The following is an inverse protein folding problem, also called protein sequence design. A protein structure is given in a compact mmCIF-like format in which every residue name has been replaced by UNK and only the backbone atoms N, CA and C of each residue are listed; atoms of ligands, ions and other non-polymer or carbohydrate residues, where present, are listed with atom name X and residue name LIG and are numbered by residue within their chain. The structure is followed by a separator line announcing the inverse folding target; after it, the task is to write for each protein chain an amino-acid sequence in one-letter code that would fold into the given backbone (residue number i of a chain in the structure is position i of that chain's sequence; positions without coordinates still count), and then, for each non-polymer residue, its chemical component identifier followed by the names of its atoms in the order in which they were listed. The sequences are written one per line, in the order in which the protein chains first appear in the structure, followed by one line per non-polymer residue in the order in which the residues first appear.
data_IF_693691099462
#
_entry.id   IF_693691099462
#
_cell.length_a   1.000
_cell.length_b   1.000
_cell.length_c   1.000
_cell.angle_alpha   90.00
_cell.angle_beta   90.00
_cell.angle_gamma   90.00
#
_symmetry.space_group_name_H-M   'P 1'
#
loop_
_entity.id
_entity.type
_entity.pdbx_description
1 polymer ?
#
# COMPACT_ATOMS: atom_id res chain seq x y z
N UNK A 1 -86.69 -29.42 60.83
CA UNK A 1 -85.55 -29.58 60.73
C UNK A 1 -85.14 -30.68 59.50
N UNK A 2 -84.45 -29.82 58.89
CA UNK A 2 -84.03 -30.42 57.39
C UNK A 2 -82.78 -29.58 56.87
N UNK A 3 -81.74 -30.21 56.60
CA UNK A 3 -80.28 -29.42 55.94
C UNK A 3 -80.67 -30.33 54.81
N UNK A 4 -80.25 -28.84 53.93
CA UNK A 4 -80.38 -28.70 52.38
C UNK A 4 -78.61 -28.71 52.34
N UNK A 5 -78.44 -30.10 51.37
CA UNK A 5 -77.04 -29.78 50.73
C UNK A 5 -77.34 -29.09 49.31
N UNK A 6 -76.22 -27.83 49.43
CA UNK A 6 -75.67 -27.51 47.97
C UNK A 6 -74.86 -28.06 47.63
N UNK A 7 -74.91 -28.95 46.51
CA UNK A 7 -73.61 -29.24 45.80
C UNK A 7 -73.12 -28.15 44.43
N UNK A 8 -72.19 -27.51 45.14
CA UNK A 8 -71.15 -26.57 44.00
C UNK A 8 -70.82 -27.38 42.45
N UNK A 9 -71.20 -27.30 41.77
CA UNK A 9 -70.31 -27.83 40.72
C UNK A 9 -69.20 -26.41 40.02
N UNK A 10 -68.25 -26.96 40.02
CA UNK A 10 -66.92 -26.39 39.50
C UNK A 10 -66.59 -26.78 38.01
N UNK A 11 -66.91 -25.68 37.13
CA UNK A 11 -66.65 -25.82 35.80
C UNK A 11 -64.83 -25.61 35.79
N UNK A 12 -64.35 -26.58 35.01
CA UNK A 12 -62.92 -26.34 34.91
C UNK A 12 -62.69 -25.75 33.72
N UNK A 13 -62.55 -24.74 33.47
CA UNK A 13 -62.07 -23.98 31.87
C UNK A 13 -60.31 -24.46 31.76
N UNK A 14 -60.61 -25.14 30.55
CA UNK A 14 -59.25 -25.46 30.22
C UNK A 14 -58.29 -24.22 29.14
N UNK A 15 -57.30 -23.53 29.56
CA UNK A 15 -57.06 -23.10 28.44
C UNK A 15 -55.75 -23.35 28.03
N UNK A 16 -56.15 -23.62 26.46
CA UNK A 16 -54.90 -24.21 25.34
C UNK A 16 -54.31 -23.18 25.07
N UNK A 17 -53.16 -22.80 25.55
CA UNK A 17 -51.47 -21.98 25.36
C UNK A 17 -51.01 -23.10 23.61
N UNK A 18 -51.47 -22.15 22.71
CA UNK A 18 -50.70 -22.00 21.78
C UNK A 18 -49.47 -21.74 21.59
N UNK A 19 -48.28 -22.38 21.76
CA UNK A 19 -47.03 -22.07 21.90
C UNK A 19 -46.96 -22.03 20.02
N UNK A 20 -46.71 -20.58 19.90
CA UNK A 20 -45.97 -20.34 17.94
C UNK A 20 -44.29 -20.71 18.47
N UNK A 21 -44.06 -21.16 18.30
CA UNK A 21 -42.92 -21.22 17.87
C UNK A 21 -42.72 -20.32 16.38
N UNK A 22 -42.02 -18.94 17.08
CA UNK A 22 -41.25 -18.14 15.81
C UNK A 22 -40.07 -18.58 15.80
N UNK A 23 -39.95 -19.24 14.44
CA UNK A 23 -38.78 -19.60 14.24
C UNK A 23 -37.85 -18.70 14.18
N UNK A 24 -36.88 -18.64 14.63
CA UNK A 24 -35.97 -17.97 14.72
C UNK A 24 -35.28 -17.17 13.45
N UNK A 25 -34.57 -15.76 12.83
CA UNK A 25 -34.12 -15.67 11.80
C UNK A 25 -32.83 -16.33 11.52
N UNK A 26 -32.93 -16.94 10.72
CA UNK A 26 -31.50 -18.03 9.89
C UNK A 26 -30.73 -16.33 10.00
N UNK A 27 -29.46 -16.15 11.27
CA UNK A 27 -28.45 -14.96 11.10
C UNK A 27 -27.58 -15.45 9.56
N UNK A 28 -27.69 -14.56 8.86
CA UNK A 28 -26.69 -14.91 7.87
C UNK A 28 -25.37 -15.34 7.92
N UNK A 29 -24.52 -16.41 7.91
CA UNK A 29 -23.43 -17.03 8.52
C UNK A 29 -22.69 -15.59 8.26
N UNK A 30 -21.62 -15.04 9.10
CA UNK A 30 -21.02 -14.09 8.83
C UNK A 30 -19.87 -15.10 8.23
N UNK A 31 -19.19 -14.34 6.65
CA UNK A 31 -18.46 -15.00 5.98
C UNK A 31 -16.94 -15.48 6.97
N UNK A 32 -16.53 -16.99 7.46
CA UNK A 32 -16.22 -17.17 7.89
C UNK A 32 -14.70 -16.70 7.89
N UNK A 33 -14.03 -15.95 9.18
CA UNK A 33 -12.93 -15.44 9.11
C UNK A 33 -11.70 -15.85 8.39
N UNK A 34 -11.12 -15.60 7.33
CA UNK A 34 -10.40 -16.68 6.89
C UNK A 34 -9.23 -16.38 7.59
N UNK A 35 -8.82 -17.80 8.61
CA UNK A 35 -7.29 -17.67 9.53
C UNK A 35 -6.33 -17.14 8.64
N UNK A 36 -5.75 -16.20 9.35
CA UNK A 36 -4.43 -15.57 8.75
C UNK A 36 -3.41 -16.26 9.26
N UNK A 37 -2.61 -16.11 8.53
CA UNK A 37 -1.06 -17.05 8.45
C UNK A 37 -0.09 -16.61 9.11
N UNK A 38 1.39 -17.17 8.77
CA UNK A 38 2.93 -16.06 9.25
C UNK A 38 3.67 -16.45 8.22
N UNK A 39 4.50 -15.61 8.55
CA UNK A 39 5.85 -15.63 7.85
C UNK A 39 7.20 -15.61 8.43
N UNK A 40 8.06 -16.58 8.67
CA UNK A 40 8.87 -16.91 9.16
C UNK A 40 10.11 -16.32 8.22
N UNK A 41 11.48 -15.77 8.63
CA UNK A 41 12.81 -15.83 7.79
C UNK A 41 13.73 -15.44 8.89
N UNK A 42 15.11 -15.87 8.84
CA UNK A 42 15.96 -15.53 9.44
C UNK A 42 16.95 -14.57 9.00
N UNK A 43 17.70 -13.54 9.93
CA UNK A 43 18.33 -12.10 9.49
C UNK A 43 19.97 -12.41 9.56
N UNK A 44 20.81 -12.14 8.42
CA UNK A 44 21.89 -12.86 9.33
C UNK A 44 22.99 -11.54 8.76
N UNK A 45 23.90 -10.94 8.73
CA UNK A 45 25.16 -10.17 8.05
C UNK A 45 25.85 -10.94 6.95
N UNK A 46 25.90 -10.65 5.62
CA UNK A 46 25.76 -11.13 4.60
C UNK A 46 27.56 -11.66 4.78
N UNK A 47 28.38 -10.93 5.20
CA UNK A 47 29.78 -10.99 5.34
C UNK A 47 30.34 -12.04 6.30
N UNK A 48 29.73 -11.96 7.53
CA UNK A 48 30.12 -12.79 8.54
C UNK A 48 29.08 -14.21 8.92
N UNK A 49 27.72 -14.51 8.27
CA UNK A 49 26.78 -14.72 8.96
C UNK A 49 26.11 -14.79 10.24
N UNK A 50 26.77 -13.40 11.05
CA UNK A 50 26.19 -13.00 12.60
C UNK A 50 24.78 -13.09 11.95
N UNK A 51 23.90 -13.49 13.48
CA UNK A 51 22.76 -12.99 13.41
C UNK A 51 22.29 -11.26 13.86
N UNK A 52 21.39 -10.59 12.94
CA UNK A 52 21.04 -9.18 13.06
C UNK A 52 20.02 -8.98 13.94
N UNK A 53 19.69 -8.24 15.42
CA UNK A 53 18.40 -8.37 15.46
C UNK A 53 17.86 -6.86 15.01
N UNK A 54 16.51 -6.89 15.55
CA UNK A 54 15.70 -5.25 15.12
C UNK A 54 15.93 -5.20 13.55
N UNK A 55 15.64 -5.57 12.90
CA UNK A 55 15.65 -5.47 11.64
C UNK A 55 14.34 -5.94 11.32
N UNK A 56 13.34 -5.15 10.64
CA UNK A 56 12.14 -5.22 10.40
C UNK A 56 11.62 -5.59 9.02
N UNK A 57 10.81 -6.06 8.64
CA UNK A 57 10.04 -6.44 7.24
C UNK A 57 8.46 -6.37 7.13
N UNK A 58 8.59 -5.47 5.45
CA UNK A 58 6.95 -5.12 5.10
C UNK A 58 6.49 -6.31 4.34
N UNK A 59 5.39 -6.58 4.56
CA UNK A 59 5.00 -7.82 3.27
C UNK A 59 4.23 -6.88 1.89
N UNK A 60 4.42 -7.01 1.00
CA UNK A 60 3.96 -6.39 0.00
C UNK A 60 3.11 -7.15 -0.57
N UNK A 61 1.83 -6.92 -0.69
CA UNK A 61 1.23 -8.05 -1.85
C UNK A 61 1.63 -8.45 -3.45
N UNK A 62 1.54 -9.65 -3.75
CA UNK A 62 1.86 -9.39 -5.30
C UNK A 62 0.70 -9.07 -6.30
N UNK A 63 -0.49 -9.76 -5.52
CA UNK A 63 -1.49 -9.14 -6.15
C UNK A 63 -1.98 -7.99 -6.53
N UNK A 64 -2.06 -7.29 -7.49
CA UNK A 64 -2.77 -5.85 -8.11
C UNK A 64 -3.41 -4.82 -7.05
N UNK A 65 -5.18 -5.97 -6.81
CA UNK A 65 -5.89 -5.10 -6.38
C UNK A 65 -5.11 -5.15 -4.45
N UNK A 66 -4.84 -6.05 -4.25
CA UNK A 66 -4.31 -5.93 -2.94
C UNK A 66 -3.43 -4.94 -2.03
N UNK A 67 -2.29 -5.06 -2.94
CA UNK A 67 -1.27 -3.46 -3.24
C UNK A 67 -1.87 -2.49 -3.72
N UNK A 68 -3.26 -2.31 -4.62
CA UNK A 68 -3.71 -1.25 -4.29
C UNK A 68 -4.30 -0.81 -3.05
N UNK A 69 -4.88 -1.74 -2.43
CA UNK A 69 -5.59 -1.46 -1.11
C UNK A 69 -4.61 -1.25 0.27
N UNK A 70 -3.62 -2.00 -0.41
CA UNK A 70 -2.45 -1.65 0.88
C UNK A 70 -1.99 0.47 0.97
N UNK A 71 -1.95 0.52 -0.44
CA UNK A 71 -1.38 1.65 -0.47
C UNK A 71 -1.69 3.00 0.30
N UNK A 72 -2.96 2.91 1.42
CA UNK A 72 -3.16 3.88 2.16
C UNK A 72 -3.61 3.48 3.90
N UNK A 73 -2.37 2.80 3.70
CA UNK A 73 -2.79 2.81 5.46
C UNK A 73 -1.18 2.64 6.30
N UNK A 74 -0.86 3.82 6.73
CA UNK A 74 0.23 3.39 7.92
C UNK A 74 0.24 1.97 8.86
N UNK A 75 -0.78 1.32 8.97
CA UNK A 75 -1.17 0.47 9.42
C UNK A 75 -0.90 -0.73 8.87
N UNK A 76 -1.01 -0.70 7.64
CA UNK A 76 -0.73 -2.20 7.12
C UNK A 76 0.97 -2.57 6.77
N UNK A 77 1.79 -1.65 6.67
CA UNK A 77 2.61 -1.68 6.58
C UNK A 77 3.87 -1.99 8.09
N UNK A 78 3.23 -1.66 8.92
CA UNK A 78 3.34 -2.16 10.50
C UNK A 78 2.91 -2.86 11.24
N UNK A 79 1.53 -3.41 10.62
CA UNK A 79 0.29 -4.56 11.33
C UNK A 79 0.71 -6.11 11.67
N UNK A 80 1.63 -6.40 10.07
CA UNK A 80 2.09 -7.07 10.30
C UNK A 80 4.02 -7.78 10.57
N UNK A 81 4.31 -6.58 10.22
CA UNK A 81 6.09 -6.32 10.25
C UNK A 81 6.64 -6.87 11.46
N UNK A 82 6.87 -7.54 11.43
CA UNK A 82 7.96 -7.94 13.01
C UNK A 82 9.01 -7.65 13.07
N UNK A 83 10.25 -7.57 13.67
CA UNK A 83 11.25 -7.38 13.60
C UNK A 83 12.43 -8.30 14.20
N UNK A 84 13.23 -8.66 14.05
CA UNK A 84 14.45 -9.40 14.81
C UNK A 84 14.64 -9.78 15.90
N UNK A 85 14.67 -10.91 16.13
CA UNK A 85 15.00 -10.70 17.89
C UNK A 85 16.43 -10.93 17.39
N UNK A 86 17.40 -10.75 18.79
CA UNK A 86 18.64 -11.24 18.94
C UNK A 86 19.24 -12.75 18.49
N UNK A 87 18.43 -13.59 18.04
CA UNK A 87 18.86 -14.96 17.03
C UNK A 87 18.85 -14.32 15.75
N UNK A 88 18.28 -13.11 15.45
CA UNK A 88 18.22 -13.28 13.81
C UNK A 88 16.74 -13.84 13.28
N UNK A 89 15.92 -14.37 14.37
CA UNK A 89 14.61 -14.46 13.88
C UNK A 89 13.68 -13.28 13.69
N UNK A 90 12.92 -13.55 12.31
CA UNK A 90 11.69 -12.40 12.23
C UNK A 90 10.53 -13.39 11.68
N UNK A 91 9.61 -13.15 12.57
CA UNK A 91 7.99 -13.31 12.45
C UNK A 91 7.15 -12.54 12.31
N UNK A 92 6.66 -12.49 11.44
CA UNK A 92 4.80 -11.83 10.51
C UNK A 92 4.36 -12.71 10.92
N UNK A 93 3.17 -12.12 12.19
CA UNK A 93 2.00 -13.14 12.70
C UNK A 93 0.63 -12.34 11.66
N UNK A 94 -0.92 -12.59 12.03
CA UNK A 94 -1.65 -12.39 10.92
C UNK A 94 -1.61 -11.50 9.85
N UNK A 95 -1.11 -12.76 9.12
CA UNK A 95 -1.00 -12.35 7.49
C UNK A 95 -2.24 -12.78 6.54
N UNK A 96 -2.73 -12.23 6.18
CA UNK A 96 -3.53 -12.88 5.05
C UNK A 96 -3.24 -13.68 4.04
N UNK A 97 -3.88 -14.47 3.71
CA UNK A 97 -3.37 -16.06 2.77
C UNK A 97 -3.34 -15.20 1.61
N UNK A 98 -2.11 -15.73 1.05
CA UNK A 98 -1.91 -14.44 -0.34
C UNK A 98 -0.56 -14.78 -0.55
N UNK A 99 0.18 -14.63 -1.94
CA UNK A 99 1.46 -14.10 -2.15
C UNK A 99 1.98 -12.68 -1.72
N UNK A 100 3.81 -12.61 -1.02
CA UNK A 100 3.81 -11.58 -0.90
C UNK A 100 5.11 -11.62 -1.07
N UNK A 101 5.81 -10.22 -1.41
CA UNK A 101 7.34 -9.79 -1.55
C UNK A 101 7.57 -9.36 -0.15
N UNK A 102 8.95 -9.80 0.83
CA UNK A 102 9.44 -9.21 1.49
C UNK A 102 10.60 -7.74 1.28
N UNK A 103 10.16 -6.82 2.15
CA UNK A 103 11.11 -5.82 2.01
C UNK A 103 11.60 -5.55 3.67
N UNK A 104 12.87 -5.59 3.61
CA UNK A 104 13.77 -5.66 4.86
C UNK A 104 14.47 -4.24 4.81
N UNK A 105 14.27 -3.55 6.24
CA UNK A 105 14.74 -2.40 6.57
C UNK A 105 15.76 -2.57 7.85
N UNK A 106 16.94 -2.18 8.22
CA UNK A 106 17.43 -1.98 9.11
C UNK A 106 17.32 -0.25 9.69
N UNK A 107 16.67 -0.23 10.89
CA UNK A 107 16.51 0.87 11.53
C UNK A 107 17.47 0.58 12.59
N UNK A 108 18.14 -0.25 12.99
CA UNK A 108 19.40 -0.44 13.60
C UNK A 108 19.53 -1.37 13.86
N UNK A 109 20.54 -2.19 13.86
CA UNK A 109 22.03 -1.25 13.94
C UNK A 109 21.98 -0.66 13.00
N UNK A 110 22.52 0.61 12.78
CA UNK A 110 22.89 1.52 11.59
C UNK A 110 24.20 0.88 10.51
N UNK A 111 24.11 1.26 9.13
CA UNK A 111 25.20 0.36 8.29
C UNK A 111 24.57 -0.46 7.44
N UNK A 112 23.35 -1.13 7.90
CA UNK A 112 22.86 -1.96 6.72
C UNK A 112 21.75 -1.49 5.81
N UNK A 113 21.93 -2.37 4.50
CA UNK A 113 21.06 -1.34 2.91
C UNK A 113 19.46 -2.09 3.36
N UNK A 114 18.92 -1.28 3.21
CA UNK A 114 17.06 -1.64 2.65
C UNK A 114 17.27 -2.55 1.18
N UNK A 115 16.57 -3.72 1.40
CA UNK A 115 16.94 -4.45 0.02
C UNK A 115 15.25 -5.36 0.47
N UNK A 116 14.73 -6.13 -0.92
CA UNK A 116 14.26 -6.96 -1.32
C UNK A 116 15.03 -8.08 -1.05
N UNK A 117 13.99 -9.35 -0.60
CA UNK A 117 14.19 -10.54 0.05
C UNK A 117 14.36 -10.96 -1.07
N UNK A 118 15.52 -11.73 -2.00
CA UNK A 118 15.50 -12.65 -3.40
C UNK A 118 15.95 -13.92 -2.80
N UNK A 119 15.86 -14.63 -3.56
CA UNK A 119 15.96 -16.22 -3.25
C UNK A 119 17.45 -16.47 -2.69
N UNK A 120 18.47 -16.20 -2.98
CA UNK A 120 19.70 -16.27 -2.80
C UNK A 120 20.68 -15.21 -2.19
N UNK A 121 20.02 -14.00 -1.85
CA UNK A 121 20.21 -12.46 -1.36
C UNK A 121 19.59 -11.55 -1.69
N UNK A 122 19.71 -10.23 -1.43
CA UNK A 122 18.62 -9.39 -1.58
C UNK A 122 19.11 -8.44 -3.19
N UNK A 123 18.13 -7.87 -3.24
CA UNK A 123 18.08 -7.05 -4.74
C UNK A 123 17.25 -5.70 -4.55
N UNK A 124 17.07 -4.70 -5.14
CA UNK A 124 16.61 -3.76 -5.27
C UNK A 124 15.28 -3.36 -6.16
N UNK A 125 14.75 -4.47 -6.86
CA UNK A 125 14.03 -4.72 -7.97
C UNK A 125 13.04 -5.22 -7.02
N UNK A 126 11.58 -4.98 -6.97
CA UNK A 126 10.82 -6.04 -6.24
C UNK A 126 9.99 -7.50 -6.68
N UNK A 127 10.27 -7.09 -8.55
CA UNK A 127 9.68 -8.14 -9.29
C UNK A 127 11.20 -9.36 -9.41
N UNK A 128 12.10 -8.77 -8.93
CA UNK A 128 12.78 -10.39 -8.49
C UNK A 128 13.21 -10.57 -7.38
N UNK A 129 12.20 -10.02 -6.24
CA UNK A 129 12.26 -10.30 -5.03
C UNK A 129 11.68 -11.99 -4.98
N UNK A 130 12.20 -13.12 -3.96
CA UNK A 130 10.80 -14.23 -3.64
C UNK A 130 9.76 -14.09 -3.17
N UNK A 131 8.42 -14.50 -4.09
CA UNK A 131 7.13 -14.76 -3.55
C UNK A 131 7.22 -15.95 -2.49
N UNK A 132 6.58 -15.23 -1.03
CA UNK A 132 6.33 -15.98 -0.30
C UNK A 132 4.31 -16.40 -0.57
N UNK A 133 4.06 -17.72 -0.16
CA UNK A 133 3.07 -17.89 -0.36
C UNK A 133 2.26 -17.79 0.81
N UNK A 134 1.71 -17.49 1.41
CA UNK A 134 0.97 -17.31 2.86
C UNK A 134 -0.48 -18.44 2.80
N UNK A 135 -0.34 -19.37 3.54
CA UNK A 135 -2.42 -20.25 3.34
C UNK A 135 -2.58 -20.17 4.95
N UNK A 136 -3.85 -20.06 4.85
CA UNK A 136 -4.85 -19.99 6.44
C UNK A 136 -3.94 -21.06 7.29
N UNK A 137 -3.81 -20.47 8.82
CA UNK A 137 -3.24 -20.64 9.78
C UNK A 137 -1.65 -21.58 9.55
N UNK A 138 -0.76 -21.49 8.77
CA UNK A 138 1.01 -21.94 8.14
C UNK A 138 1.32 -20.65 8.28
N UNK A 139 2.95 -20.99 8.81
CA UNK A 139 3.85 -20.47 9.20
C UNK A 139 4.83 -20.72 7.70
N UNK A 140 4.49 -19.65 6.69
CA UNK A 140 5.19 -19.82 5.61
C UNK A 140 6.85 -19.48 5.67
N UNK A 141 7.56 -19.90 5.13
CA UNK A 141 9.22 -19.64 5.63
C UNK A 141 9.59 -19.08 3.89
N UNK A 142 9.98 -17.62 4.39
CA UNK A 142 10.85 -17.08 3.38
C UNK A 142 12.35 -17.14 3.60
N UNK A 143 12.79 -17.32 2.45
CA UNK A 143 14.72 -17.14 2.37
C UNK A 143 15.45 -16.48 3.37
N UNK A 144 16.21 -17.02 3.93
CA UNK A 144 17.71 -16.28 4.16
C UNK A 144 17.69 -14.94 4.10
N UNK A 145 17.31 -13.75 5.04
CA UNK A 145 18.06 -12.18 4.70
C UNK A 145 19.35 -11.99 4.89
N UNK A 146 20.42 -11.71 3.86
CA UNK A 146 21.74 -11.37 3.98
C UNK A 146 21.46 -10.21 3.76
N UNK A 147 22.43 -9.44 4.74
CA UNK A 147 22.26 -7.42 4.61
C UNK A 147 23.27 -7.63 4.65
N UNK A 148 23.37 -6.68 3.43
CA UNK A 148 24.52 -5.65 3.03
C UNK A 148 24.49 -4.67 3.26
N UNK A 149 25.93 -4.22 3.38
CA UNK A 149 26.32 -2.56 3.56
C UNK A 149 25.55 -1.61 2.94
N UNK A 150 25.12 -0.43 3.22
CA UNK A 150 24.18 0.02 2.94
C UNK A 150 25.34 1.39 1.69
N UNK A 151 24.99 1.86 1.20
CA UNK A 151 25.13 3.24 -0.04
C UNK A 151 24.07 3.91 -0.03
N UNK A 152 24.23 4.95 -1.01
CA UNK A 152 23.32 6.50 -0.65
C UNK A 152 23.68 7.07 -2.15
N UNK A 153 22.16 7.35 -2.71
CA UNK A 153 21.93 8.03 -4.13
C UNK A 153 21.26 9.53 -3.64
N UNK A 154 22.30 10.18 -4.93
CA UNK A 154 22.16 11.64 -4.62
C UNK A 154 21.84 12.23 -6.38
N UNK A 155 20.89 13.54 -6.04
CA UNK A 155 20.89 13.64 -7.22
C UNK A 155 19.92 14.82 -7.56
N UNK A 156 20.00 15.86 -8.73
CA UNK A 156 19.19 17.02 -8.63
C UNK A 156 17.88 16.39 -9.42
N UNK A 157 16.84 17.22 -8.88
CA UNK A 157 15.35 17.38 -9.96
C UNK A 157 15.22 18.20 -10.76
N UNK A 158 14.92 18.53 -11.67
CA UNK A 158 14.73 19.63 -12.74
C UNK A 158 13.40 19.74 -13.21
N UNK A 159 12.61 21.01 -13.72
CA UNK A 159 11.24 20.85 -14.37
C UNK A 159 12.50 20.70 -16.11
N UNK A 160 11.66 19.92 -17.21
CA UNK A 160 11.84 19.42 -18.05
C UNK A 160 12.02 20.67 -19.09
N UNK A 161 11.20 21.61 -19.09
CA UNK A 161 10.32 22.63 -20.06
C UNK A 161 11.44 23.61 -19.40
N UNK A 162 11.64 23.90 -18.12
CA UNK A 162 12.33 25.30 -17.60
C UNK A 162 14.34 24.94 -17.60
N UNK A 163 14.26 23.51 -17.24
CA UNK A 163 15.23 23.29 -16.39
C UNK A 163 15.78 24.03 -15.02
N UNK A 164 14.58 24.56 -14.31
CA UNK A 164 14.76 25.16 -13.08
C UNK A 164 14.66 24.02 -12.15
N UNK A 165 15.48 24.09 -11.04
CA UNK A 165 15.27 23.25 -9.73
C UNK A 165 13.50 23.19 -9.27
N UNK A 166 13.62 21.38 -9.28
CA UNK A 166 11.85 21.44 -8.44
C UNK A 166 11.96 21.28 -7.31
N UNK A 167 11.55 21.94 -6.25
CA UNK A 167 11.85 21.84 -4.76
C UNK A 167 10.38 21.28 -4.15
N UNK A 168 10.80 20.55 -3.44
CA UNK A 168 9.87 19.63 -2.67
C UNK A 168 9.41 18.25 -3.45
N UNK A 169 10.31 18.06 -4.62
CA UNK A 169 9.93 16.50 -5.36
C UNK A 169 9.84 15.31 -4.18
N UNK A 170 8.89 14.96 -4.31
CA UNK A 170 9.16 13.37 -3.45
C UNK A 170 10.11 12.41 -3.97
N UNK A 171 11.00 11.67 -3.44
CA UNK A 171 11.87 10.69 -4.03
C UNK A 171 11.62 9.66 -3.42
N UNK A 172 11.29 8.32 -3.97
CA UNK A 172 10.91 7.38 -3.34
C UNK A 172 11.70 5.87 -4.26
N UNK A 173 12.12 5.07 -3.34
CA UNK A 173 12.21 3.54 -3.93
C UNK A 173 10.83 2.61 -3.73
N UNK A 174 10.23 2.90 -2.97
CA UNK A 174 8.85 2.17 -2.88
C UNK A 174 8.00 2.55 -2.25
N UNK A 175 7.44 3.52 -3.70
CA UNK A 175 6.16 4.55 -3.46
C UNK A 175 5.18 3.78 -2.86
N UNK A 176 4.73 3.54 -1.63
CA UNK A 176 3.16 3.51 -0.89
C UNK A 176 2.99 4.74 -0.45
N UNK A 177 1.67 4.96 -0.68
CA UNK A 177 1.08 6.52 0.09
C UNK A 177 1.10 5.78 1.14
N UNK A 178 2.04 6.62 2.04
CA UNK A 178 2.26 6.65 3.22
C UNK A 178 1.16 7.94 3.83
N UNK A 179 0.52 8.23 4.80
CA UNK A 179 -0.16 9.30 5.70
C UNK A 179 0.27 10.30 5.20
N UNK A 180 -0.02 11.87 4.10
CA UNK A 180 0.38 13.10 4.13
C UNK A 180 0.87 13.84 5.33
N UNK A 181 0.31 12.97 6.33
CA UNK A 181 0.69 14.02 7.68
C UNK A 181 2.02 13.43 7.96
N UNK A 182 2.77 12.33 7.98
CA UNK A 182 4.09 12.07 8.48
C UNK A 182 5.21 12.21 7.39
N UNK A 183 6.02 12.98 7.24
CA UNK A 183 7.26 13.21 6.75
C UNK A 183 8.29 12.03 6.80
N UNK A 184 8.29 10.83 6.98
CA UNK A 184 8.75 10.42 7.22
C UNK A 184 8.86 9.15 5.82
N UNK A 185 7.92 9.42 4.25
CA UNK A 185 8.12 8.63 3.32
C UNK A 185 9.40 9.12 2.26
N UNK A 186 10.22 9.34 2.54
CA UNK A 186 11.79 9.56 1.42
C UNK A 186 11.94 10.58 1.27
N UNK A 187 12.90 11.39 0.72
CA UNK A 187 13.27 12.70 1.01
C UNK A 187 12.73 13.41 0.04
N UNK A 188 12.48 14.57 0.15
CA UNK A 188 12.01 15.75 -0.64
C UNK A 188 13.38 16.66 -1.15
N UNK A 189 13.13 16.92 -2.06
CA UNK A 189 14.33 17.80 -2.72
C UNK A 189 14.43 19.49 -2.15
N UNK A 190 15.21 19.86 -1.78
CA UNK A 190 15.56 21.18 -1.30
C UNK A 190 15.20 22.28 -2.52
N UNK A 191 15.45 23.81 -2.39
CA UNK A 191 15.29 24.80 -2.96
C UNK A 191 15.86 24.67 -4.01
N UNK A 192 17.47 23.83 -3.86
CA UNK A 192 18.52 24.02 -5.35
C UNK A 192 17.63 22.19 -6.31
N UNK A 193 16.96 21.60 -5.67
CA UNK A 193 16.24 20.56 -6.07
C UNK A 193 17.11 19.34 -5.92
N UNK A 194 17.79 19.29 -4.68
CA UNK A 194 18.60 18.59 -4.52
C UNK A 194 18.18 17.20 -3.59
N UNK A 195 18.65 16.03 -3.55
CA UNK A 195 18.24 15.24 -2.52
C UNK A 195 19.06 14.14 -2.51
N UNK A 196 18.96 13.24 -1.55
CA UNK A 196 19.59 12.40 -1.22
C UNK A 196 18.69 11.10 -0.36
N UNK A 197 19.29 10.07 -0.78
CA UNK A 197 18.48 8.90 -0.29
C UNK A 197 19.53 7.76 0.10
N UNK A 198 19.86 7.66 1.69
CA UNK A 198 20.80 7.05 2.56
C UNK A 198 19.88 5.58 2.36
N UNK A 199 20.78 4.64 3.09
CA UNK A 199 20.16 3.79 3.59
C UNK A 199 20.15 2.15 2.40
N UNK A 200 20.29 2.50 0.96
CA UNK A 200 19.79 1.38 0.39
C UNK A 200 21.49 0.91 0.08
N UNK A 201 20.39 -0.89 -0.08
CA UNK A 201 21.27 -1.91 -0.23
C UNK A 201 22.21 -1.92 -2.09
N UNK A 202 23.14 -2.71 -1.61
CA UNK A 202 24.05 -1.95 -3.09
C UNK A 202 23.70 -3.10 -4.35
N UNK A 203 22.50 -2.97 -5.03
CA UNK A 203 21.95 -3.35 -6.09
C UNK A 203 21.42 -2.30 -6.60
N UNK A 204 20.46 -2.67 -7.83
CA UNK A 204 19.60 -1.87 -8.84
C UNK A 204 18.84 -1.38 -8.36
N UNK A 205 18.45 -0.10 -8.09
CA UNK A 205 16.64 0.45 -7.53
C UNK A 205 16.25 1.32 -8.88
N UNK A 206 15.16 0.62 -8.91
CA UNK A 206 14.45 1.91 -9.54
C UNK A 206 13.63 2.79 -8.53
N UNK A 207 13.71 4.12 -9.17
CA UNK A 207 13.35 5.65 -8.19
C UNK A 207 11.94 6.02 -9.02
N UNK A 208 10.96 6.37 -7.81
CA UNK A 208 9.90 7.27 -8.03
C UNK A 208 10.20 8.63 -7.99
N UNK A 209 9.50 9.68 -8.88
CA UNK A 209 9.62 11.38 -8.79
C UNK A 209 8.38 11.89 -8.36
N UNK A 210 7.76 12.57 -7.84
CA UNK A 210 6.83 13.39 -7.86
C UNK A 210 6.73 14.33 -7.46
N UNK A 211 6.15 15.28 -7.90
CA UNK A 211 6.24 17.26 -8.06
C UNK A 211 4.47 17.68 -7.82
N UNK A 212 3.98 18.28 -7.26
CA UNK A 212 3.13 19.17 -7.55
C UNK A 212 3.29 19.73 -9.20
N UNK A 213 2.04 20.13 -9.46
CA UNK A 213 2.20 20.35 -11.00
C UNK A 213 2.88 19.31 -12.05
N UNK A 214 3.57 19.08 -12.04
CA UNK A 214 4.53 18.12 -12.84
C UNK A 214 3.86 16.32 -13.17
N UNK A 215 4.54 15.43 -13.69
CA UNK A 215 3.78 14.19 -14.21
C UNK A 215 5.28 12.98 -12.87
N UNK A 216 3.72 12.52 -12.12
CA UNK A 216 5.10 11.30 -11.66
C UNK A 216 5.56 10.47 -12.79
N UNK A 217 6.92 10.47 -12.28
CA UNK A 217 7.47 9.37 -13.24
C UNK A 217 8.75 8.47 -12.27
N UNK A 218 8.94 7.72 -12.94
CA UNK A 218 10.13 6.19 -12.46
C UNK A 218 11.52 6.63 -13.26
N UNK A 219 12.65 6.55 -12.64
CA UNK A 219 13.99 6.95 -13.04
C UNK A 219 14.08 6.55 -14.16
N UNK A 220 14.49 7.65 -15.58
CA UNK A 220 14.64 7.39 -16.74
C UNK A 220 13.53 8.22 -17.74
N UNK A 221 12.47 8.52 -16.72
CA UNK A 221 11.37 9.28 -17.56
C UNK A 221 10.41 8.48 -17.65
N UNK A 222 10.22 7.31 -16.99
CA UNK A 222 9.39 6.07 -17.42
C UNK A 222 7.93 6.30 -16.22
N UNK A 223 6.64 5.55 -17.37
CA UNK A 223 5.57 5.99 -16.52
C UNK A 223 5.49 4.57 -15.95
N UNK A 224 5.80 3.65 -15.92
CA UNK A 224 5.90 2.49 -15.13
C UNK A 224 6.82 1.81 -14.20
N UNK A 225 7.07 1.22 -13.24
CA UNK A 225 8.31 0.87 -12.41
C UNK A 225 9.36 -0.18 -13.26
N UNK A 226 8.15 -0.90 -14.17
CA UNK A 226 8.86 -2.22 -14.96
C UNK A 226 9.87 -1.32 -16.47
N UNK A 227 9.61 -0.34 -16.51
CA UNK A 227 10.15 0.39 -17.36
C UNK A 227 11.60 1.54 -16.96
N UNK A 228 11.32 1.55 -15.97
CA UNK A 228 12.12 2.36 -15.02
C UNK A 228 13.81 2.13 -15.19
N UNK A 229 14.39 2.76 -15.22
CA UNK A 229 15.96 3.15 -15.27
C UNK A 229 16.69 2.63 -14.41
N UNK A 230 16.83 1.86 -13.87
CA UNK A 230 17.75 1.61 -12.43
C UNK A 230 18.67 2.09 -12.16
N UNK A 231 19.16 3.05 -10.74
CA UNK A 231 20.29 3.36 -10.55
C UNK A 231 21.47 2.11 -9.32
N UNK A 232 22.58 2.06 -10.06
CA UNK A 232 23.17 0.99 -9.41
C UNK A 232 23.73 1.56 -7.79
N UNK A 233 23.34 1.10 -6.62
CA UNK A 233 24.13 1.44 -5.81
C UNK A 233 25.33 0.12 -4.72
N UNK A 234 25.87 0.93 -4.73
CA UNK A 234 27.31 -0.17 -3.93
C UNK A 234 27.81 0.15 -2.47
N UNK A 235 27.82 -0.58 -1.89
CA UNK A 235 28.01 -0.83 -0.28
C UNK A 235 29.31 0.30 -0.04
N UNK A 236 28.59 1.27 1.26
CA UNK A 236 29.38 2.42 1.37
C UNK A 236 29.89 3.82 0.62
N UNK A 237 29.38 3.49 -1.04
CA UNK A 237 29.09 4.43 -2.07
C UNK A 237 28.27 5.17 -2.40
N UNK A 238 28.63 6.43 -2.76
CA UNK A 238 27.51 7.33 -3.44
C UNK A 238 27.09 7.08 -4.86
N UNK A 239 26.17 6.80 -5.14
CA UNK A 239 25.66 6.92 -6.49
C UNK A 239 24.93 8.20 -7.38
N UNK A 240 24.99 8.69 -8.30
CA UNK A 240 24.13 10.24 -8.44
C UNK A 240 22.98 9.57 -9.60
N UNK A 241 22.00 10.47 -9.49
CA UNK A 241 21.00 9.62 -10.35
C UNK A 241 20.11 11.29 -10.31
N UNK A 242 20.55 11.95 -11.44
CA UNK A 242 19.57 13.20 -11.74
C UNK A 242 17.97 12.82 -12.59
N UNK A 243 17.15 13.76 -12.70
CA UNK A 243 15.99 13.31 -13.18
C UNK A 243 15.08 14.66 -13.60
N UNK A 244 14.83 14.38 -14.28
CA UNK A 244 13.92 16.25 -15.05
C UNK A 244 12.04 15.27 -14.74
N UNK A 245 11.31 16.23 -14.34
CA UNK A 245 9.93 15.86 -14.80
C UNK A 245 9.16 16.54 -15.53
N UNK A 246 8.59 16.20 -16.59
CA UNK A 246 7.90 16.73 -17.56
C UNK A 246 6.60 17.35 -16.86
N UNK A 247 5.58 17.99 -17.29
CA UNK A 247 4.20 18.89 -17.19
C UNK A 247 3.36 17.98 -17.02
N UNK A 248 3.66 16.58 -18.22
CA UNK A 248 2.65 15.57 -18.27
C UNK A 248 1.19 16.19 -19.05
N UNK A 249 0.07 15.23 -19.12
CA UNK A 249 -1.16 15.27 -19.30
C UNK A 249 -1.98 15.53 -17.93
N UNK A 250 -2.78 16.64 -17.99
CA UNK A 250 -3.90 17.03 -16.79
C UNK A 250 -4.39 15.73 -16.63
N UNK A 251 -4.80 15.43 -15.54
CA UNK A 251 -5.92 14.50 -15.52
C UNK A 251 -6.83 15.43 -14.80
N UNK A 252 -8.09 15.81 -14.59
CA UNK A 252 -9.30 16.82 -13.64
C UNK A 252 -10.33 15.90 -13.33
N UNK A 253 -11.11 16.85 -12.54
CA UNK A 253 -12.36 16.22 -12.25
C UNK A 253 -12.55 16.28 -11.18
N UNK A 254 -13.92 16.96 -10.88
CA UNK A 254 -14.88 16.91 -9.50
C UNK A 254 -14.51 15.94 -8.79
N UNK A 255 -15.28 15.92 -7.68
CA UNK A 255 -15.36 15.08 -6.48
C UNK A 255 -16.44 15.86 -5.79
N UNK A 256 -17.99 14.97 -5.98
CA UNK A 256 -19.61 15.84 -5.68
C UNK A 256 -19.73 14.84 -4.76
N UNK A 257 -20.16 15.73 -3.73
CA UNK A 257 -20.59 15.59 -2.20
C UNK A 257 -21.39 16.38 -1.91
N UNK A 258 -22.18 15.80 -0.99
CA UNK A 258 -23.14 16.55 0.00
C UNK A 258 -22.35 17.53 1.15
N UNK A 259 -21.43 17.30 1.61
CA UNK A 259 -20.74 17.47 3.21
C UNK A 259 -19.74 18.12 2.68
N UNK A 260 -18.77 19.04 3.44
CA UNK A 260 -17.74 19.92 2.73
C UNK A 260 -16.28 18.33 3.25
N UNK A 261 -16.02 18.08 2.48
CA UNK A 261 -14.68 17.05 2.57
C UNK A 261 -13.45 18.23 2.97
N UNK A 262 -13.28 17.73 4.61
CA UNK A 262 -11.94 18.11 5.48
C UNK A 262 -10.58 17.23 4.92
N UNK A 263 -10.80 16.61 3.83
CA UNK A 263 -9.59 15.90 3.49
C UNK A 263 -10.05 14.54 2.61
N UNK A 264 -9.54 14.83 1.48
CA UNK A 264 -9.70 14.43 0.21
C UNK A 264 -8.74 13.71 -0.64
N UNK A 265 -8.13 12.85 -1.15
CA UNK A 265 -7.54 12.55 -1.96
C UNK A 265 -8.09 11.50 -3.10
N UNK A 266 -7.45 11.95 -4.35
CA UNK A 266 -7.55 10.93 -5.83
C UNK A 266 -6.07 10.60 -5.99
N UNK A 267 -6.28 9.23 -5.83
CA UNK A 267 -5.19 8.56 -6.11
C UNK A 267 -5.42 7.81 -7.55
N UNK A 268 -3.96 7.32 -8.32
CA UNK A 268 -3.85 6.71 -9.39
C UNK A 268 -3.44 5.79 -9.42
N UNK A 269 -3.57 4.45 -9.60
CA UNK A 269 -3.07 3.25 -9.88
C UNK A 269 -2.69 2.82 -11.00
N UNK A 270 -1.82 2.20 -11.32
CA UNK A 270 -1.23 1.65 -13.24
C UNK A 270 -1.76 0.11 -13.15
N UNK A 271 -3.12 0.17 -13.95
CA UNK A 271 -4.34 -0.28 -14.18
C UNK A 271 -3.48 -1.90 -14.13
N UNK A 272 -2.27 -1.98 -14.43
CA UNK A 272 -1.77 -3.54 -14.33
C UNK A 272 -1.12 -4.32 -13.19
N UNK A 273 -0.78 -3.36 -12.60
CA UNK A 273 0.14 -3.56 -11.28
C UNK A 273 0.07 -3.37 -9.92
N UNK A 274 -1.25 -2.01 -10.19
CA UNK A 274 -1.57 -1.90 -8.49
C UNK A 274 -0.88 -0.92 -8.16
N UNK A 275 0.61 -0.14 -8.91
CA UNK A 275 1.54 0.17 -8.52
C UNK A 275 1.29 2.09 -8.25
N UNK A 276 1.31 3.09 -7.41
CA UNK A 276 1.01 4.17 -7.51
C UNK A 276 1.67 5.11 -8.42
N UNK A 277 0.86 5.42 -9.08
CA UNK A 277 0.88 6.48 -10.35
C UNK A 277 0.91 7.68 -9.92
N UNK A 278 0.11 8.19 -9.26
CA UNK A 278 -0.31 9.65 -8.63
C UNK A 278 -0.94 10.33 -7.46
N UNK A 279 -0.95 11.09 -7.27
CA UNK A 279 -1.67 11.25 -5.62
C UNK A 279 -1.99 13.06 -6.00
N UNK A 280 -3.56 13.63 -5.93
CA UNK A 280 -4.24 14.89 -6.08
C UNK A 280 -4.69 14.99 -4.52
N UNK A 281 -4.43 16.13 -4.07
CA UNK A 281 -5.88 16.37 -2.73
C UNK A 281 -6.56 17.02 -3.82
N UNK A 282 -8.03 17.20 -3.24
CA UNK A 282 -8.77 17.29 -3.24
C UNK A 282 -9.41 19.09 -2.93
N UNK A 283 -9.49 19.89 -3.69
CA UNK A 283 -10.31 21.04 -3.19
C UNK A 283 -11.12 21.10 -3.74
N UNK A 284 -11.65 21.98 -4.28
CA UNK A 284 -12.91 22.57 -5.24
C UNK A 284 -13.05 21.32 -6.68
N UNK A 285 -11.62 20.30 -6.67
CA UNK A 285 -11.43 19.37 -7.80
C UNK A 285 -10.42 18.88 -7.50
N UNK A 286 -9.60 18.17 -8.22
CA UNK A 286 -8.52 17.65 -8.27
C UNK A 286 -7.45 17.84 -10.13
N UNK A 287 -6.77 17.57 -9.69
CA UNK A 287 -5.53 17.51 -10.64
C UNK A 287 -4.35 16.10 -10.56
N UNK A 288 -4.35 15.65 -11.32
CA UNK A 288 -3.27 14.38 -11.33
C UNK A 288 -2.27 14.89 -13.10
N UNK A 289 -1.16 14.69 -13.03
CA UNK A 289 -0.31 14.81 -13.97
C UNK A 289 0.25 13.66 -14.17
N UNK A 290 0.15 12.90 -14.88
CA UNK A 290 0.52 11.84 -15.83
C UNK A 290 1.40 11.84 -17.15
N UNK A 291 1.98 10.64 -17.45
CA UNK A 291 2.59 10.33 -18.91
C UNK A 291 1.51 10.16 -19.95
N UNK A 292 1.56 10.77 -20.97
CA UNK A 292 0.48 10.31 -22.35
C UNK A 292 0.97 8.67 -22.44
N UNK A 293 0.10 7.60 -22.69
CA UNK A 293 -0.27 6.23 -22.91
C UNK A 293 -0.28 5.16 -21.31
N UNK A 294 0.39 6.08 -20.11
CA UNK A 294 -0.27 5.51 -19.07
C UNK A 294 -1.97 4.90 -18.77
N UNK A 295 -2.05 3.66 -18.47
CA UNK A 295 -3.50 3.07 -17.76
C UNK A 295 -3.69 3.19 -16.51
N UNK A 296 -4.20 3.93 -15.83
CA UNK A 296 -4.53 4.12 -14.49
C UNK A 296 -5.92 4.01 -14.17
N UNK A 297 -6.30 3.43 -13.01
CA UNK A 297 -7.14 3.19 -11.85
C UNK A 297 -7.82 4.19 -11.01
N UNK A 298 -8.69 4.92 -10.95
CA UNK A 298 -8.49 5.80 -9.90
C UNK A 298 -9.16 5.38 -8.84
N UNK A 299 -9.19 5.96 -7.54
CA UNK A 299 -10.11 5.87 -6.29
C UNK A 299 -9.71 7.40 -5.51
N UNK A 300 -10.90 7.46 -5.26
CA UNK A 300 -11.58 8.86 -3.92
C UNK A 300 -11.11 8.10 -2.68
N UNK A 301 -9.78 8.22 -1.92
CA UNK A 301 -10.09 8.42 -0.65
C UNK A 301 -10.85 9.54 -0.01
N UNK A 302 -12.09 9.74 0.53
CA UNK A 302 -12.36 10.86 1.16
C UNK A 302 -12.59 10.70 2.47
N UNK A 303 -12.68 11.90 3.08
CA UNK A 303 -12.35 11.61 4.82
C UNK A 303 -13.71 10.91 5.65
N UNK A 304 -13.89 10.11 6.00
CA UNK A 304 -15.08 9.27 6.99
C UNK A 304 -16.02 8.45 6.07
N UNK A 305 -15.59 8.07 4.49
CA UNK A 305 -16.03 7.37 4.21
C UNK A 305 -15.18 6.31 3.65
N UNK A 306 -16.00 5.16 3.15
CA UNK A 306 -15.02 3.92 2.81
C UNK A 306 -14.68 4.53 1.21
N UNK A 307 -13.14 4.27 0.62
CA UNK A 307 -12.24 4.38 -0.58
C UNK A 307 -13.67 4.29 -1.41
N UNK A 308 -13.85 4.98 -2.51
CA UNK A 308 -14.79 4.73 -3.75
C UNK A 308 -13.65 4.80 -4.97
N UNK A 309 -14.03 3.82 -5.69
CA UNK A 309 -13.18 3.61 -7.18
C UNK A 309 -14.00 4.21 -8.17
N UNK A 310 -13.42 4.80 -9.21
CA UNK A 310 -14.11 5.55 -10.13
C UNK A 310 -15.39 4.85 -10.59
N UNK A 311 -16.48 5.30 -10.77
CA UNK A 311 -17.65 4.91 -11.20
C UNK A 311 -18.18 3.59 -10.22
N UNK A 312 -18.50 3.75 -9.07
CA UNK A 312 -18.37 2.98 -8.08
C UNK A 312 -18.00 1.63 -7.71
N UNK A 313 -16.91 1.39 -8.48
CA UNK A 313 -16.57 -0.03 -8.83
C UNK A 313 -16.05 -1.07 -7.10
N UNK A 314 -16.87 -2.24 -6.96
CA UNK A 314 -16.08 -3.06 -5.72
C UNK A 314 -15.29 -2.78 -5.59
N UNK A 315 -14.15 -2.40 -6.40
CA UNK A 315 -12.47 -2.78 -6.01
C UNK A 315 -12.22 -2.71 -7.17
N UNK A 316 -10.33 -2.46 -7.14
CA UNK A 316 -9.02 -2.58 -8.35
C UNK A 316 -9.64 -3.07 -9.12
N UNK A 317 -10.23 -4.52 -9.03
CA UNK A 317 -10.53 -5.61 -10.08
C UNK A 317 -11.54 -4.82 -10.92
N UNK A 318 -12.80 -4.62 -10.16
CA UNK A 318 -14.00 -4.11 -10.92
C UNK A 318 -13.53 -2.96 -11.83
N UNK A 319 -12.80 -1.95 -11.17
CA UNK A 319 -12.63 -0.24 -12.09
C UNK A 319 -11.76 -0.09 -13.30
N UNK A 320 -12.63 0.41 -13.88
CA UNK A 320 -12.16 0.55 -15.16
C UNK A 320 -10.81 1.53 -15.53
N UNK A 321 -10.11 1.30 -16.41
CA UNK A 321 -8.98 1.68 -16.81
C UNK A 321 -9.12 2.91 -17.78
N UNK A 322 -8.59 3.93 -16.88
CA UNK A 322 -8.44 5.56 -18.08
C UNK A 322 -7.54 5.40 -18.28
N UNK A 323 -7.55 5.64 -19.99
CA UNK A 323 -6.39 5.59 -20.50
C UNK A 323 -6.11 7.35 -20.67
N UNK A 324 -4.70 7.61 -20.27
CA UNK A 324 -3.83 9.18 -20.76
C UNK A 324 -3.61 9.28 -21.67
N UNK A 325 -4.43 10.35 -21.98
CA UNK A 325 -4.15 10.73 -23.99
C UNK A 325 -3.55 11.70 -23.61
N UNK A 326 -2.64 12.81 -24.83
CA UNK A 326 -2.15 13.80 -25.32
C UNK A 326 -2.61 15.31 -24.50
N UNK A 327 -4.03 14.77 -25.15
CA UNK A 327 -5.49 16.22 -24.55
C UNK A 327 -5.33 15.64 -22.59
N UNK A 328 -5.96 16.44 -22.34
CA UNK A 328 -6.81 16.83 -20.85
C UNK A 328 -7.60 15.74 -20.59
N UNK A 329 -7.59 15.13 -19.66
CA UNK A 329 -8.76 14.26 -19.32
C UNK A 329 -9.71 14.37 -18.29
N UNK A 330 -11.27 14.19 -18.06
CA UNK A 330 -11.77 14.72 -17.43
C UNK A 330 -12.47 13.33 -16.49
N UNK A 331 -12.32 13.24 -15.48
CA UNK A 331 -12.72 11.70 -14.65
C UNK A 331 -13.29 12.65 -13.24
N UNK A 332 -14.94 12.55 -12.93
CA UNK A 332 -15.41 12.81 -11.77
C UNK A 332 -15.52 11.80 -11.34
N UNK A 333 -15.91 11.97 -9.79
CA UNK A 333 -16.23 10.81 -8.83
C UNK A 333 -17.26 11.44 -8.35
N UNK A 334 -18.67 11.24 -7.88
CA UNK A 334 -20.18 10.87 -7.65
C UNK A 334 -20.16 10.49 -6.53
N UNK A 335 -20.13 10.97 -5.30
CA UNK A 335 -20.02 10.01 -3.88
C UNK A 335 -21.35 9.96 -3.20
N UNK A 336 -22.57 10.79 -3.54
CA UNK A 336 -23.99 11.05 -3.38
C UNK A 336 -24.35 9.60 -3.54
#
# INVERSE_FOLDING_TARGET
MSRTLLRHLTATVAVALLVVEAAAPAYARTPGSVSSGAVRTVVRDAATGAPVPRVCAALVPVDAAALAAVALGEDQLGRGGGCSDDQGVLVTSEVAPGGYRLLVHAIYPPGYGWQWVGRHGGTGERERAYVVQVRPGAVANAPTVRLDPAGTVVGVVTDAATGAPVPRARVMVVPYVTDPKNDDHGPMTDEEGRYTITGLGPYHWPVQFAANGLATVWSGGAGTRAQARTVRVRAGQTATLNQTLPAGTPLTGAVLVDELLTYAQVLAFDAATGDLAGVADVGYGYALRLLPGQRVKLRCDCAYAPPVWHRDAAGFGAATAVRVRRAPVVVDFNLD
#
